data_IF_687064582682
#
_entry.id   IF_687064582682
#
_cell.length_a   1.000
_cell.length_b   1.000
_cell.length_c   1.000
_cell.angle_alpha   90.00
_cell.angle_beta   90.00
_cell.angle_gamma   90.00
#
_symmetry.space_group_name_H-M   'P 1'
#
loop_
_entity.id
_entity.type
_entity.pdbx_description
1 polymer ?
#
# COMPACT_ATOMS: atom_id res chain seq x y z
N UNK A 1 -2.65 18.39 32.76
CA UNK A 1 -1.51 17.79 31.77
C UNK A 1 -1.48 16.57 31.12
N UNK A 2 -2.16 16.40 30.14
CA UNK A 2 -1.66 15.42 28.98
C UNK A 2 -0.22 14.89 28.52
N UNK A 3 -0.05 13.68 29.40
CA UNK A 3 0.88 12.88 28.79
C UNK A 3 0.75 12.29 27.66
N UNK A 4 0.68 12.64 26.40
CA UNK A 4 0.65 11.52 25.25
C UNK A 4 1.32 11.01 24.45
N UNK A 5 1.73 9.85 25.71
CA UNK A 5 3.26 8.95 25.39
C UNK A 5 2.98 8.99 24.28
N UNK A 6 4.04 8.57 22.66
CA UNK A 6 4.12 8.58 22.03
C UNK A 6 3.67 6.42 21.74
N UNK A 7 3.61 6.13 20.89
CA UNK A 7 3.13 4.83 21.67
C UNK A 7 4.44 3.97 21.63
N UNK A 8 5.19 2.84 22.05
CA UNK A 8 6.41 2.71 21.79
C UNK A 8 6.46 1.62 20.76
N UNK A 9 7.64 1.81 19.68
CA UNK A 9 7.77 1.63 18.29
C UNK A 9 7.30 -0.06 18.39
N UNK A 10 7.13 -0.36 19.37
CA UNK A 10 6.90 -1.99 19.44
C UNK A 10 5.19 -2.18 19.89
N UNK A 11 4.62 -1.45 20.26
CA UNK A 11 3.55 -0.76 19.91
C UNK A 11 3.00 -0.81 18.57
N UNK A 12 3.34 0.00 18.04
CA UNK A 12 3.53 0.60 16.83
C UNK A 12 3.36 -0.34 15.67
N UNK A 13 4.36 -1.45 15.90
CA UNK A 13 4.57 -2.73 14.77
C UNK A 13 3.53 -3.70 15.29
N UNK A 14 3.22 -4.06 16.52
CA UNK A 14 2.01 -5.11 16.75
C UNK A 14 0.63 -4.32 16.18
N UNK A 15 0.31 -3.02 15.92
CA UNK A 15 -0.58 -2.07 15.41
C UNK A 15 -0.93 -2.09 14.29
N UNK A 16 -0.04 -2.07 13.64
CA UNK A 16 0.58 -1.99 11.94
C UNK A 16 0.78 -3.70 10.98
N UNK A 17 1.25 -4.44 12.40
CA UNK A 17 1.13 -6.12 11.73
C UNK A 17 -0.68 -6.45 11.90
N UNK A 18 -1.04 -6.08 12.96
CA UNK A 18 -2.53 -6.56 13.23
C UNK A 18 -3.46 -5.85 12.19
N UNK A 19 -2.97 -4.39 11.39
CA UNK A 19 -4.22 -4.04 10.41
C UNK A 19 -3.63 -4.47 8.85
N UNK A 20 -2.11 -4.94 8.71
CA UNK A 20 -2.15 -5.78 7.87
C UNK A 20 -2.59 -7.04 7.40
N UNK A 21 -3.02 -7.76 8.93
CA UNK A 21 -3.25 -9.34 9.07
C UNK A 21 -4.71 -8.88 8.56
N UNK A 22 -5.72 -8.16 9.10
CA UNK A 22 -7.17 -7.66 9.08
C UNK A 22 -7.27 -7.24 7.26
N UNK A 23 -6.65 -6.19 6.75
CA UNK A 23 -6.68 -6.01 5.64
C UNK A 23 -6.21 -7.58 4.41
N UNK A 24 -5.55 -7.90 4.69
CA UNK A 24 -5.04 -9.22 3.62
C UNK A 24 -6.24 -10.11 4.12
N UNK A 25 -6.74 -10.33 5.19
CA UNK A 25 -7.75 -11.15 5.53
C UNK A 25 -9.41 -11.30 5.40
N UNK A 26 -9.39 -9.88 4.75
CA UNK A 26 -11.00 -9.30 3.77
C UNK A 26 -11.24 -8.38 4.30
N UNK A 27 -10.12 -7.29 5.24
CA UNK A 27 -11.08 -6.08 6.11
C UNK A 27 -11.88 -4.89 5.26
N UNK A 28 -13.00 -5.63 4.21
CA UNK A 28 -13.73 -4.55 3.23
C UNK A 28 -12.95 -4.80 1.87
N UNK A 29 -11.71 -5.01 1.78
CA UNK A 29 -10.73 -5.45 0.99
C UNK A 29 -10.96 -6.77 -0.37
N UNK A 30 -11.86 -6.74 -1.00
CA UNK A 30 -12.49 -8.13 -2.06
C UNK A 30 -11.09 -8.30 -3.09
N UNK A 31 -11.62 -8.80 -4.25
CA UNK A 31 -10.47 -9.40 -5.06
C UNK A 31 -10.38 -8.24 -6.05
N UNK A 32 -11.45 -7.28 -6.03
CA UNK A 32 -11.47 -5.49 -7.33
C UNK A 32 -10.95 -4.81 -6.47
N UNK A 33 -9.98 -3.95 -7.47
CA UNK A 33 -9.78 -2.51 -6.55
C UNK A 33 -10.97 -1.90 -6.09
N UNK A 34 -10.75 -0.99 -5.50
CA UNK A 34 -11.86 -0.05 -4.66
C UNK A 34 -11.98 0.92 -5.62
N UNK A 35 -12.88 1.68 -5.71
CA UNK A 35 -13.14 2.96 -6.51
C UNK A 35 -13.82 3.63 -5.25
N UNK A 36 -13.01 5.04 -5.76
CA UNK A 36 -13.59 6.44 -5.00
C UNK A 36 -14.85 7.09 -5.53
N UNK A 37 -15.97 7.38 -4.71
CA UNK A 37 -16.51 7.96 -5.11
C UNK A 37 -17.21 8.23 -6.27
N UNK A 38 -16.44 9.55 -6.41
CA UNK A 38 -16.29 10.37 -8.06
C UNK A 38 -16.20 9.40 -9.18
N UNK A 39 -15.75 8.01 -9.25
CA UNK A 39 -15.03 7.33 -9.88
C UNK A 39 -16.03 5.90 -10.44
N UNK A 40 -17.33 5.86 -9.39
CA UNK A 40 -18.18 4.92 -9.15
C UNK A 40 -18.90 4.79 -10.84
N UNK A 41 -18.87 3.66 -11.96
CA UNK A 41 -19.40 3.59 -13.16
C UNK A 41 -20.91 3.89 -13.16
N UNK A 42 -21.83 3.68 -11.75
CA UNK A 42 -22.72 3.92 -12.08
C UNK A 42 -23.43 5.48 -11.22
N UNK A 43 -22.32 6.14 -11.17
CA UNK A 43 -22.55 7.46 -10.40
C UNK A 43 -23.76 8.59 -11.59
N UNK A 44 -23.47 8.42 -12.67
CA UNK A 44 -24.68 9.03 -13.25
C UNK A 44 -25.47 8.64 -13.36
N UNK A 45 -26.07 7.29 -13.59
CA UNK A 45 -27.39 7.07 -12.94
C UNK A 45 -27.90 7.04 -12.00
N UNK A 46 -27.35 7.01 -10.75
CA UNK A 46 -27.54 7.48 -9.12
C UNK A 46 -28.18 8.86 -9.18
N UNK A 47 -26.87 10.02 -9.97
CA UNK A 47 -27.36 11.38 -10.13
C UNK A 47 -28.15 11.78 -10.93
N UNK A 48 -28.97 11.19 -11.65
CA UNK A 48 -30.10 10.77 -12.29
C UNK A 48 -31.45 10.13 -11.25
N UNK A 49 -31.08 9.29 -11.01
CA UNK A 49 -32.38 8.41 -10.06
C UNK A 49 -32.67 9.49 -8.76
N UNK A 50 -31.51 10.52 -8.17
CA UNK A 50 -31.78 11.44 -7.29
C UNK A 50 -32.67 12.49 -7.16
N UNK A 51 -32.67 13.20 -8.93
CA UNK A 51 -33.39 13.82 -9.13
C UNK A 51 -35.17 13.38 -9.28
N UNK A 52 -34.87 12.12 -9.90
CA UNK A 52 -36.61 11.50 -10.06
C UNK A 52 -37.09 11.18 -8.80
N UNK A 53 -36.12 11.03 -7.58
CA UNK A 53 -36.69 10.93 -5.92
C UNK A 53 -35.67 10.01 -5.45
N UNK A 54 -35.60 10.54 -4.00
CA UNK A 54 -34.72 9.36 -3.10
C UNK A 54 -34.86 7.98 -2.79
N UNK A 55 -34.75 6.98 -3.21
CA UNK A 55 -35.34 6.05 -2.61
C UNK A 55 -34.31 4.95 -1.22
N UNK A 56 -35.02 3.93 -0.87
CA UNK A 56 -33.98 3.77 0.14
C UNK A 56 -33.09 2.95 -0.56
N UNK A 57 -32.93 2.13 -1.93
CA UNK A 57 -31.76 1.53 -2.43
C UNK A 57 -30.99 2.46 -2.95
N UNK A 58 -30.95 3.17 -3.03
CA UNK A 58 -30.27 4.44 -3.99
C UNK A 58 -29.62 5.45 -2.76
N UNK A 59 -30.19 5.20 -1.17
CA UNK A 59 -29.79 5.53 0.07
C UNK A 59 -28.41 4.93 0.68
N UNK A 60 -28.93 3.62 -0.12
CA UNK A 60 -27.48 2.22 0.64
C UNK A 60 -26.67 2.44 -0.92
N UNK A 61 -26.50 2.76 -1.48
CA UNK A 61 -25.63 2.33 -2.88
C UNK A 61 -24.79 3.68 -2.36
N UNK A 62 -25.67 4.73 -2.25
CA UNK A 62 -24.31 5.61 -1.88
C UNK A 62 -23.60 5.55 -0.93
N UNK A 63 -24.53 5.24 0.42
CA UNK A 63 -23.50 4.92 1.62
C UNK A 63 -22.37 3.83 1.28
N UNK A 64 -22.78 2.90 0.15
CA UNK A 64 -21.33 1.64 0.47
C UNK A 64 -20.75 2.42 -0.64
N UNK A 65 -20.92 3.37 -1.69
CA UNK A 65 -19.43 4.07 -2.22
C UNK A 65 -18.89 5.13 -1.38
N UNK A 66 -19.58 5.61 -0.77
CA UNK A 66 -18.90 6.80 0.34
C UNK A 66 -18.13 5.67 1.13
N UNK A 67 -18.49 4.54 1.75
CA UNK A 67 -17.62 3.75 2.88
C UNK A 67 -16.55 2.92 1.79
N UNK A 68 -16.72 2.55 0.67
CA UNK A 68 -16.03 2.25 -0.32
C UNK A 68 -14.26 3.73 -0.13
N UNK A 69 -15.06 4.50 -1.20
CA UNK A 69 -14.00 5.54 -0.86
C UNK A 69 -13.31 5.93 0.18
N UNK A 70 -13.85 6.02 1.43
CA UNK A 70 -12.92 5.72 2.81
C UNK A 70 -11.89 4.88 2.70
N UNK A 71 -12.61 3.50 2.94
CA UNK A 71 -11.74 2.23 2.65
C UNK A 71 -10.86 2.35 2.28
N UNK A 72 -10.67 3.01 0.46
CA UNK A 72 -9.50 3.11 -0.18
C UNK A 72 -8.47 4.19 0.58
N UNK A 73 -8.56 5.26 0.73
CA UNK A 73 -8.41 6.31 1.19
C UNK A 73 -7.14 6.14 2.63
N UNK A 74 -8.10 5.24 3.17
CA UNK A 74 -7.79 4.51 4.83
C UNK A 74 -6.69 3.57 3.90
N UNK A 75 -7.10 2.46 3.23
CA UNK A 75 -6.05 1.37 2.94
C UNK A 75 -4.36 1.90 1.90
N UNK A 76 -4.65 3.38 1.31
CA UNK A 76 -3.98 4.01 1.33
C UNK A 76 -2.77 4.42 2.18
N UNK A 77 -3.59 5.28 2.91
CA UNK A 77 -2.55 5.89 4.26
C UNK A 77 -1.81 4.83 4.61
N UNK A 78 -2.38 3.72 5.09
CA UNK A 78 -1.79 2.78 5.83
C UNK A 78 -0.63 2.28 4.80
N UNK A 79 -0.61 2.53 3.62
CA UNK A 79 0.30 1.98 2.42
C UNK A 79 1.15 2.62 2.79
N UNK A 80 1.07 4.20 3.26
CA UNK A 80 2.03 5.04 3.25
C UNK A 80 2.74 5.12 4.60
N UNK A 81 2.14 4.63 5.30
CA UNK A 81 2.57 4.52 7.01
C UNK A 81 3.79 3.45 6.41
N UNK A 82 3.42 2.01 5.98
CA UNK A 82 4.10 0.74 5.88
C UNK A 82 5.29 1.70 5.12
N UNK A 83 5.40 2.65 3.97
CA UNK A 83 6.49 3.27 3.43
C UNK A 83 7.73 3.73 4.42
N UNK A 84 7.07 4.37 5.17
CA UNK A 84 7.82 5.06 6.05
C UNK A 84 8.64 4.30 7.40
N UNK A 85 7.98 2.94 7.53
CA UNK A 85 8.67 2.01 8.55
C UNK A 85 9.62 1.75 7.45
N UNK A 86 9.33 1.12 6.26
CA UNK A 86 10.32 0.68 5.45
C UNK A 86 11.81 1.71 5.63
N UNK A 87 12.05 2.72 6.07
CA UNK A 87 12.81 3.63 6.15
C UNK A 87 13.40 4.12 8.03
N UNK A 88 12.73 3.22 8.50
CA UNK A 88 13.05 3.22 10.19
C UNK A 88 14.44 3.04 10.40
N UNK A 89 15.22 3.97 10.85
CA UNK A 89 16.42 3.22 11.58
C UNK A 89 16.54 2.10 12.55
N UNK A 90 15.96 1.17 12.47
CA UNK A 90 16.05 0.13 13.30
C UNK A 90 15.53 -1.01 11.99
N UNK A 91 16.58 -1.89 12.30
CA UNK A 91 16.44 -2.92 11.12
C UNK A 91 15.50 -3.79 11.48
N UNK A 92 14.99 -4.15 12.35
CA UNK A 92 13.54 -5.13 12.69
C UNK A 92 12.54 -4.43 12.48
N UNK A 93 12.71 -2.96 11.89
CA UNK A 93 10.80 -2.53 12.04
C UNK A 93 10.93 -2.42 10.54
N UNK A 94 12.25 -2.11 9.69
CA UNK A 94 12.59 -2.30 8.29
C UNK A 94 12.21 -3.62 7.93
N UNK A 95 12.15 -4.88 8.62
CA UNK A 95 12.21 -6.05 8.30
C UNK A 95 10.66 -6.47 8.45
N UNK A 96 10.20 -6.23 9.34
CA UNK A 96 9.08 -6.01 9.72
C UNK A 96 7.85 -5.52 8.45
N UNK A 97 8.14 -4.05 8.28
CA UNK A 97 7.31 -3.50 7.22
C UNK A 97 7.51 -4.26 5.90
N UNK A 98 8.91 -4.76 5.29
CA UNK A 98 8.93 -5.76 4.26
C UNK A 98 7.91 -6.45 4.31
N UNK A 99 8.25 -7.50 5.35
CA UNK A 99 7.18 -8.56 5.25
C UNK A 99 5.52 -8.00 5.24
N UNK A 100 5.14 -7.32 6.32
CA UNK A 100 3.80 -6.90 5.88
C UNK A 100 3.19 -6.27 4.18
N UNK A 101 4.04 -5.96 3.78
CA UNK A 101 4.00 -5.00 2.68
C UNK A 101 4.20 -6.49 1.53
N UNK A 102 4.58 -7.48 1.53
CA UNK A 102 4.62 -8.76 1.02
C UNK A 102 3.60 -9.83 0.62
N UNK A 103 2.27 -9.49 2.17
CA UNK A 103 1.67 -9.85 2.48
C UNK A 103 0.66 -9.34 2.15
N UNK A 104 0.20 -8.39 1.56
CA UNK A 104 -0.78 -7.36 1.60
C UNK A 104 -0.51 -7.19 -0.28
N UNK A 105 1.11 -7.59 -0.69
CA UNK A 105 1.00 -7.49 -2.76
C UNK A 105 0.72 -9.03 -2.62
N UNK A 106 0.84 -10.67 -2.16
CA UNK A 106 0.38 -11.12 -2.36
C UNK A 106 -0.82 -11.40 -2.48
N UNK A 107 -1.97 -10.99 -1.49
CA UNK A 107 -3.30 -11.15 -1.42
C UNK A 107 -4.07 -10.47 -1.62
N UNK A 108 -3.37 -9.05 -1.87
CA UNK A 108 -4.78 -7.86 -2.49
C UNK A 108 -4.57 -7.36 -3.39
N UNK A 109 -5.53 -6.80 -4.66
CA UNK A 109 -5.20 -6.65 -5.97
C UNK A 109 -4.76 -4.68 -5.54
N UNK A 110 -5.06 -4.32 -4.73
CA UNK A 110 -5.60 -2.47 -4.47
C UNK A 110 -3.94 -1.96 -3.98
N UNK A 111 -3.42 -1.15 -4.85
CA UNK A 111 -2.18 -0.55 -4.31
C UNK A 111 -1.01 -1.32 -5.16
N UNK A 112 -1.50 -2.31 -5.71
CA UNK A 112 -0.64 -3.18 -6.37
C UNK A 112 1.25 -2.73 -6.67
N UNK A 113 0.92 -1.96 -7.45
CA UNK A 113 1.94 -1.10 -7.94
C UNK A 113 3.19 -0.60 -7.04
N UNK A 114 2.16 0.35 -5.88
CA UNK A 114 2.85 1.31 -5.28
C UNK A 114 3.82 -0.05 -4.14
N UNK A 115 3.09 -1.19 -3.48
CA UNK A 115 3.58 -2.08 -2.78
C UNK A 115 4.54 -2.92 -3.83
N UNK A 116 4.85 -3.27 -4.56
CA UNK A 116 5.67 -3.51 -5.47
C UNK A 116 7.00 -3.16 -5.60
N UNK A 117 6.77 -1.68 -5.70
CA UNK A 117 7.82 -0.39 -5.64
C UNK A 117 8.56 -0.51 -4.15
N UNK A 118 7.71 -0.45 -3.35
CA UNK A 118 8.47 -0.81 -1.98
C UNK A 118 9.58 -2.27 -1.61
N UNK A 119 8.78 -3.29 -2.42
CA UNK A 119 9.54 -4.05 -2.21
C UNK A 119 10.84 -4.37 -2.31
N UNK A 120 10.61 -4.10 -3.78
CA UNK A 120 11.54 -3.64 -4.99
C UNK A 120 12.80 -3.08 -4.46
N UNK A 121 12.46 -1.85 -3.60
CA UNK A 121 13.89 -1.24 -3.66
C UNK A 121 14.01 -0.86 -2.20
N UNK A 122 13.72 -2.25 -1.65
CA UNK A 122 14.04 -3.08 -0.20
C UNK A 122 15.17 -3.76 -0.87
N UNK A 123 15.64 -4.35 -1.81
CA UNK A 123 16.82 -5.02 -2.56
C UNK A 123 18.08 -4.33 -2.46
N UNK A 124 18.31 -3.37 -2.33
CA UNK A 124 19.06 -2.08 -2.19
C UNK A 124 19.17 -2.00 -0.80
N UNK A 125 18.38 -2.48 0.64
CA UNK A 125 18.71 -1.64 1.52
C UNK A 125 19.86 -2.22 2.48
N UNK A 126 20.72 -1.29 3.11
CA UNK A 126 21.72 -1.08 3.61
C UNK A 126 22.22 -2.25 4.67
N UNK A 127 21.28 -3.12 5.49
CA UNK A 127 21.30 -3.79 6.16
C UNK A 127 20.97 -5.24 4.85
N UNK A 128 22.06 -6.48 4.74
CA UNK A 128 21.59 -7.27 4.43
C UNK A 128 20.82 -8.59 4.89
N UNK A 129 20.15 -8.44 5.58
CA UNK A 129 19.17 -8.80 6.36
C UNK A 129 17.81 -8.66 5.90
N UNK A 130 17.49 -7.38 5.70
CA UNK A 130 16.47 -6.35 5.31
C UNK A 130 16.13 -7.06 3.48
N UNK A 131 17.68 -6.42 3.16
CA UNK A 131 17.51 -7.19 1.23
C UNK A 131 17.53 -8.44 1.11
N UNK A 132 18.04 -9.27 1.64
CA UNK A 132 18.30 -10.92 1.49
C UNK A 132 15.97 -11.30 2.37
N UNK A 133 15.30 -10.70 2.71
CA UNK A 133 13.95 -11.07 3.02
C UNK A 133 13.32 -10.30 1.79
N UNK A 134 13.47 -9.60 1.69
CA UNK A 134 12.96 -8.77 0.37
C UNK A 134 13.02 -9.76 -1.06
N UNK A 135 14.27 -10.18 -1.29
CA UNK A 135 14.52 -11.14 -2.34
C UNK A 135 13.93 -12.51 -1.98
N UNK A 136 13.92 -12.98 -0.69
CA UNK A 136 13.18 -14.18 -0.39
C UNK A 136 11.27 -13.71 -1.17
N UNK A 137 11.22 -12.51 -0.62
CA UNK A 137 9.14 -11.97 -0.62
C UNK A 137 8.89 -12.31 -2.00
N UNK A 138 10.00 -11.56 -2.79
CA UNK A 138 9.70 -11.47 -4.16
C UNK A 138 9.66 -12.88 -4.91
N UNK A 139 10.70 -13.71 -4.48
CA UNK A 139 10.75 -15.12 -5.15
C UNK A 139 9.57 -16.22 -4.68
N UNK A 140 8.99 -15.50 -3.55
CA UNK A 140 7.97 -16.30 -2.72
C UNK A 140 6.31 -15.68 -3.63
N UNK A 141 6.25 -14.97 -3.94
CA UNK A 141 5.31 -13.75 -4.65
C UNK A 141 5.46 -14.18 -6.45
N UNK A 142 6.28 -14.78 -6.66
CA UNK A 142 6.45 -15.12 -8.24
C UNK A 142 5.93 -16.59 -8.38
N UNK A 143 6.06 -17.50 -7.21
CA UNK A 143 5.69 -18.73 -7.18
C UNK A 143 4.57 -18.71 -7.11
N UNK A 144 3.59 -17.52 -6.56
CA UNK A 144 2.25 -17.90 -6.02
C UNK A 144 1.51 -17.38 -7.32
N UNK A 145 2.09 -15.79 -7.69
CA UNK A 145 1.37 -14.93 -8.79
C UNK A 145 2.03 -14.94 -10.29
N UNK A 146 2.46 -16.27 -11.07
CA UNK A 146 3.70 -16.72 -12.18
C UNK A 146 3.45 -15.37 -13.15
N UNK A 147 1.94 -14.83 -13.36
CA UNK A 147 1.68 -13.83 -13.90
C UNK A 147 2.45 -12.30 -13.92
N UNK A 148 2.85 -12.22 -12.33
CA UNK A 148 3.95 -10.83 -12.35
C UNK A 148 5.05 -11.12 -12.43
N UNK A 149 5.77 -11.98 -13.70
CA UNK A 149 7.29 -11.74 -13.69
C UNK A 149 7.67 -10.69 -14.66
N UNK A 150 6.84 -10.46 -15.65
CA UNK A 150 7.14 -9.45 -16.26
C UNK A 150 7.20 -7.97 -15.78
N UNK A 151 6.17 -7.81 -14.94
CA UNK A 151 6.01 -6.46 -14.12
C UNK A 151 6.85 -6.52 -13.01
N UNK A 152 7.38 -7.30 -12.16
CA UNK A 152 8.49 -8.05 -11.53
C UNK A 152 9.68 -7.52 -12.08
N UNK A 153 10.65 -7.94 -12.96
CA UNK A 153 10.96 -7.70 -13.37
C UNK A 153 11.58 -6.16 -13.93
N UNK A 154 9.91 -5.20 -14.63
CA UNK A 154 10.16 -4.34 -14.94
C UNK A 154 10.68 -3.42 -13.91
N UNK A 155 10.19 -3.29 -12.67
CA UNK A 155 10.42 -2.51 -11.38
C UNK A 155 11.54 -3.03 -11.27
N UNK A 156 11.76 -4.13 -10.77
CA UNK A 156 13.57 -4.15 -10.49
C UNK A 156 14.46 -3.79 -11.25
N UNK A 157 14.59 -3.90 -12.89
CA UNK A 157 15.50 -3.27 -13.20
C UNK A 157 14.90 -1.27 -13.34
N UNK A 158 14.11 -0.95 -13.19
CA UNK A 158 14.15 0.26 -12.96
C UNK A 158 14.50 0.87 -11.28
N UNK A 159 14.32 0.16 -10.25
CA UNK A 159 15.09 0.22 -9.33
C UNK A 159 16.51 0.14 -8.76
N UNK A 160 17.01 -0.57 -9.97
CA UNK A 160 18.54 -0.89 -10.41
C UNK A 160 19.47 0.34 -11.00
N UNK A 161 18.32 0.45 -11.92
CA UNK A 161 18.52 1.90 -12.64
C UNK A 161 18.87 3.17 -11.71
N UNK A 162 17.80 3.58 -11.46
CA UNK A 162 17.53 4.43 -10.29
C UNK A 162 18.83 4.74 -8.90
N UNK A 163 19.09 2.94 -8.44
CA UNK A 163 20.31 3.45 -7.57
C UNK A 163 21.62 3.36 -8.34
N UNK A 164 21.75 3.32 -9.63
CA UNK A 164 22.82 3.62 -10.07
C UNK A 164 23.27 5.20 -10.59
N UNK A 165 22.39 6.32 -10.44
CA UNK A 165 22.56 7.40 -11.29
C UNK A 165 22.85 8.41 -10.03
N UNK A 166 24.08 9.02 -10.08
CA UNK A 166 25.11 9.50 -9.52
C UNK A 166 24.09 10.44 -8.55
N UNK A 167 24.30 10.65 -7.71
CA UNK A 167 22.99 11.96 -7.11
C UNK A 167 23.94 13.04 -7.00
N UNK A 168 23.59 14.08 -8.24
CA UNK A 168 24.04 14.81 -8.51
C UNK A 168 23.22 16.06 -7.60
N UNK A 169 24.11 16.48 -6.54
CA UNK A 169 23.75 17.66 -6.05
C UNK A 169 22.63 17.32 -4.89
N UNK A 170 22.14 16.39 -3.92
CA UNK A 170 21.30 16.90 -3.47
C UNK A 170 21.78 17.44 -1.76
N UNK A 171 20.95 19.17 -2.64
CA UNK A 171 20.51 19.23 -0.92
C UNK A 171 19.17 19.02 -0.55
N UNK A 172 19.56 17.82 0.85
CA UNK A 172 18.18 17.30 1.25
C UNK A 172 16.57 17.91 1.22
N UNK A 173 15.61 17.87 0.52
CA UNK A 173 14.35 17.70 0.40
C UNK A 173 13.51 16.57 0.66
N UNK A 174 13.26 15.48 1.74
CA UNK A 174 12.82 14.45 1.76
C UNK A 174 11.01 14.55 1.18
N UNK A 175 11.02 13.97 0.24
CA UNK A 175 9.63 13.77 0.12
C UNK A 175 8.96 13.19 -1.20
N UNK A 176 10.00 11.89 -1.63
CA UNK A 176 9.61 10.74 -2.44
C UNK A 176 8.39 10.58 -2.16
N UNK A 177 6.97 11.54 -1.85
CA UNK A 177 5.51 10.84 -2.49
C UNK A 177 5.42 9.93 -3.33
N UNK A 178 4.28 8.75 -2.84
CA UNK A 178 3.87 8.07 -3.60
C UNK A 178 3.03 8.42 -4.49
N UNK A 179 3.74 8.39 -5.95
CA UNK A 179 2.96 9.41 -7.01
C UNK A 179 1.73 8.81 -7.11
N UNK A 180 0.54 9.93 -6.62
CA UNK A 180 -0.68 9.63 -7.52
C UNK A 180 -0.90 8.89 -8.67
N UNK A 181 -0.67 8.44 -9.38
CA UNK A 181 -1.19 7.34 -10.63
C UNK A 181 -2.37 7.21 -10.31
N UNK A 182 -3.16 7.96 -10.79
CA UNK A 182 -4.80 7.88 -10.92
C UNK A 182 -5.48 7.11 -11.84
#
# INVERSE_FOLDING_TARGET
MSMSGKPSREESSRATRALADWFASGGGLGTDKLHYFRDQPELPQAAAAYKSGVTDQLKTCLCLWAFEDYLKRTYFAFVQLLERQTHDTLVFMRRQAVTQVYVLLRDKSEQEHNLLRLLTNKLGDPDRSVASKASTHLMELLQVHPAMKPIVLREVSEAVLRSQQPSAGQHVKGNQHLSLIH
#
